data_IF_496522554561
#
_entry.id   IF_496522554561
#
_cell.length_a   1.000
_cell.length_b   1.000
_cell.length_c   1.000
_cell.angle_alpha   90.00
_cell.angle_beta   90.00
_cell.angle_gamma   90.00
#
_symmetry.space_group_name_H-M   'P 1'
#
loop_
_entity.id
_entity.type
_entity.pdbx_description
1 polymer ?
#
# COMPACT_ATOMS: atom_id res chain seq x y z
N UNK A 1 5.93 3.54 -4.12
CA UNK A 1 5.07 4.91 -4.17
C UNK A 1 3.84 4.85 -4.13
N UNK A 2 3.38 5.66 -3.03
CA UNK A 2 1.45 5.53 -3.57
C UNK A 2 1.48 7.07 -4.40
N UNK A 3 0.70 6.60 -5.71
CA UNK A 3 -0.27 7.76 -6.53
C UNK A 3 -1.25 8.11 -6.79
N UNK A 4 -1.61 9.01 -6.06
CA UNK A 4 -3.54 9.32 -5.80
C UNK A 4 -3.76 10.59 -7.39
N UNK A 5 -3.20 10.25 -8.43
CA UNK A 5 -2.89 11.15 -9.48
C UNK A 5 -2.21 10.76 -10.51
N UNK A 6 -2.46 9.95 -11.95
CA UNK A 6 -1.66 9.78 -13.08
C UNK A 6 -0.28 10.47 -12.82
N UNK A 7 0.95 10.06 -12.48
CA UNK A 7 2.01 10.68 -12.62
C UNK A 7 2.84 10.98 -14.36
N UNK A 8 3.10 12.30 -14.35
CA UNK A 8 4.05 12.76 -15.47
C UNK A 8 5.17 11.77 -15.77
N UNK A 9 5.99 12.14 -17.04
CA UNK A 9 7.33 11.93 -17.16
C UNK A 9 8.26 11.76 -15.86
N UNK A 10 8.48 12.78 -15.57
CA UNK A 10 9.40 13.34 -14.54
C UNK A 10 9.11 12.40 -13.37
N UNK A 11 8.20 12.58 -13.16
CA UNK A 11 7.48 11.36 -11.57
C UNK A 11 8.01 10.22 -12.09
N UNK A 12 7.66 9.32 -12.88
CA UNK A 12 7.76 8.04 -13.84
C UNK A 12 9.18 7.94 -13.63
N UNK A 13 10.25 9.08 -14.21
CA UNK A 13 12.24 9.10 -14.14
C UNK A 13 11.99 8.91 -12.30
N UNK A 14 11.76 9.64 -11.58
CA UNK A 14 12.34 9.71 -9.90
C UNK A 14 11.78 8.10 -9.46
N UNK A 15 10.72 7.98 -9.71
CA UNK A 15 10.21 6.44 -9.25
C UNK A 15 11.50 5.69 -9.78
N UNK A 16 11.33 5.64 -11.06
CA UNK A 16 12.47 4.39 -11.99
C UNK A 16 14.03 4.35 -10.77
N UNK A 17 14.13 5.71 -10.83
CA UNK A 17 15.47 5.93 -10.11
C UNK A 17 15.83 5.60 -8.40
N UNK A 18 14.83 4.91 -7.89
CA UNK A 18 14.70 4.44 -6.21
C UNK A 18 14.93 2.94 -6.57
N UNK A 19 14.57 2.44 -8.05
CA UNK A 19 14.79 1.11 -7.91
C UNK A 19 15.85 0.38 -7.38
N UNK A 20 15.52 -0.93 -6.88
CA UNK A 20 16.42 -1.45 -5.97
C UNK A 20 16.95 -2.91 -6.83
N UNK A 21 17.78 -3.99 -6.58
CA UNK A 21 17.62 -5.45 -7.22
C UNK A 21 16.43 -5.75 -7.66
N UNK A 22 15.17 -5.64 -7.13
CA UNK A 22 14.07 -6.07 -6.98
C UNK A 22 13.01 -5.00 -8.16
N UNK A 23 13.65 -4.46 -8.49
CA UNK A 23 12.91 -2.67 -9.11
C UNK A 23 12.28 -1.99 -8.22
N UNK A 24 11.35 -0.81 -9.12
CA UNK A 24 10.62 -0.21 -8.57
C UNK A 24 9.18 -0.11 -8.26
N UNK A 25 8.58 -0.18 -7.33
CA UNK A 25 6.70 -0.26 -7.84
C UNK A 25 6.33 0.94 -7.23
N UNK A 26 5.01 1.18 -7.61
CA UNK A 26 4.07 2.28 -7.57
C UNK A 26 2.60 1.83 -7.64
N UNK A 27 2.05 2.21 -6.19
CA UNK A 27 0.53 1.73 -6.15
C UNK A 27 0.12 2.54 -6.43
N UNK A 28 -1.16 2.69 -7.00
CA UNK A 28 -2.07 3.22 -8.08
C UNK A 28 -3.17 3.88 -7.20
N UNK A 29 -4.06 5.02 -6.78
CA UNK A 29 -5.31 4.87 -6.07
C UNK A 29 -5.85 5.69 -7.12
N UNK A 30 -6.78 4.86 -8.07
CA UNK A 30 -7.79 5.52 -8.81
C UNK A 30 -8.84 5.91 -8.16
N UNK A 31 -9.23 7.29 -7.70
CA UNK A 31 -10.63 7.63 -7.39
C UNK A 31 -12.08 7.97 -8.35
N UNK A 32 -12.56 7.71 -7.70
CA UNK A 32 -14.09 8.12 -8.80
C UNK A 32 -14.53 9.81 -8.77
N UNK A 33 -14.84 10.09 -9.90
CA UNK A 33 -15.77 9.14 -11.07
C UNK A 33 -14.85 8.13 -11.76
N UNK A 34 -14.75 7.57 -12.38
CA UNK A 34 -13.79 6.55 -13.54
C UNK A 34 -14.44 7.47 -14.61
N UNK A 35 -14.37 8.33 -15.46
CA UNK A 35 -14.75 8.79 -16.86
C UNK A 35 -13.74 8.13 -17.40
N UNK A 36 -14.17 8.49 -19.04
CA UNK A 36 -13.15 7.75 -19.90
C UNK A 36 -11.93 8.83 -19.85
N UNK A 37 -11.70 9.83 -19.64
CA UNK A 37 -10.51 10.72 -19.43
C UNK A 37 -10.13 10.44 -18.72
N UNK A 38 -10.10 10.35 -17.60
CA UNK A 38 -9.82 9.41 -16.11
C UNK A 38 -8.91 8.22 -16.48
N UNK A 39 -9.94 7.52 -17.31
CA UNK A 39 -9.25 5.97 -17.08
C UNK A 39 -8.04 6.46 -18.78
N UNK A 40 -8.11 7.23 -19.81
CA UNK A 40 -7.39 7.34 -20.42
C UNK A 40 -5.94 7.75 -19.85
N UNK A 41 -6.13 8.75 -18.82
CA UNK A 41 -4.94 9.00 -18.39
C UNK A 41 -4.14 7.94 -17.53
N UNK A 42 -4.85 7.13 -16.93
CA UNK A 42 -4.33 5.97 -16.15
C UNK A 42 -3.38 5.07 -16.99
N UNK A 43 -4.01 4.81 -18.10
CA UNK A 43 -3.49 4.17 -19.14
C UNK A 43 -2.14 4.42 -19.47
N UNK A 44 -2.70 5.70 -19.97
CA UNK A 44 -1.19 6.24 -20.16
C UNK A 44 -0.24 6.51 -19.33
N UNK A 45 -0.69 6.67 -17.89
CA UNK A 45 0.47 6.50 -17.02
C UNK A 45 1.20 4.98 -16.62
N UNK A 46 0.07 3.98 -16.69
CA UNK A 46 0.52 2.33 -16.63
C UNK A 46 1.45 2.13 -17.64
N UNK A 47 0.97 2.97 -19.10
CA UNK A 47 2.44 2.57 -20.14
C UNK A 47 3.98 2.80 -19.96
N UNK A 48 3.80 4.29 -19.17
CA UNK A 48 4.97 4.89 -18.73
C UNK A 48 5.79 4.51 -17.80
N UNK A 49 5.07 3.76 -16.84
CA UNK A 49 5.43 2.92 -15.57
C UNK A 49 6.29 1.57 -16.25
N UNK A 50 5.19 0.82 -16.87
CA UNK A 50 5.81 -0.53 -17.50
C UNK A 50 7.08 -0.02 -18.33
N UNK A 51 7.10 0.99 -19.20
CA UNK A 51 8.08 1.41 -19.98
C UNK A 51 9.59 1.69 -19.45
N UNK A 52 9.35 2.25 -18.14
CA UNK A 52 10.56 2.45 -17.28
C UNK A 52 10.58 1.23 -16.39
N UNK A 53 10.01 0.05 -16.33
CA UNK A 53 10.58 -1.37 -15.71
C UNK A 53 9.95 -1.50 -14.14
N UNK A 54 8.85 0.05 -14.03
CA UNK A 54 7.82 -0.02 -12.47
C UNK A 54 7.08 -0.94 -13.03
N UNK A 55 6.86 -1.34 -11.44
CA UNK A 55 5.96 -2.61 -11.06
C UNK A 55 4.45 -1.25 -10.88
N UNK A 56 3.47 -1.33 -11.75
CA UNK A 56 2.31 -0.85 -11.07
C UNK A 56 1.49 -1.88 -10.06
N UNK A 57 1.31 -1.40 -8.64
CA UNK A 57 0.01 -2.30 -8.00
C UNK A 57 -1.52 -1.31 -8.48
N UNK A 58 -2.51 -1.97 -8.79
CA UNK A 58 -3.90 -1.49 -8.52
C UNK A 58 -4.52 -1.15 -7.35
N UNK A 59 -5.08 -0.56 -6.97
CA UNK A 59 -5.74 -0.17 -5.97
C UNK A 59 -7.41 -0.36 -6.43
N UNK A 60 -8.10 -1.50 -6.10
CA UNK A 60 -9.61 -1.77 -6.72
C UNK A 60 -10.64 -0.59 -6.43
N UNK A 61 -11.13 -0.34 -4.46
CA UNK A 61 -11.24 0.62 -4.04
C UNK A 61 -10.67 1.22 -2.94
N UNK A 62 -10.39 2.30 -2.65
CA UNK A 62 -10.08 3.33 -1.17
C UNK A 62 -10.96 2.33 -0.12
N UNK A 63 -10.51 2.25 1.23
CA UNK A 63 -11.04 1.68 2.37
C UNK A 63 -12.20 2.59 2.84
N UNK A 64 -12.35 3.97 2.56
CA UNK A 64 -13.63 4.38 2.60
C UNK A 64 -14.77 4.28 1.80
N UNK A 65 -14.53 3.50 0.49
CA UNK A 65 -15.57 3.65 -0.47
C UNK A 65 -15.62 2.15 -0.40
N UNK A 66 -15.16 1.15 0.06
CA UNK A 66 -15.66 -0.05 0.69
C UNK A 66 -16.65 -0.78 0.66
N UNK A 67 -17.61 -0.19 1.56
CA UNK A 67 -19.15 -0.48 2.11
C UNK A 67 -19.77 0.53 1.01
N UNK A 68 -19.69 1.75 0.49
CA UNK A 68 -20.53 2.86 -0.38
C UNK A 68 -21.12 2.61 -1.74
N UNK A 69 -22.00 2.66 -1.89
CA UNK A 69 -22.88 2.55 -2.75
C UNK A 69 -23.23 0.77 -3.24
N UNK A 70 -24.09 0.72 -3.85
CA UNK A 70 -24.62 -0.97 -4.16
C UNK A 70 -23.09 -1.76 -4.74
N UNK A 71 -24.12 -2.86 -5.07
CA UNK A 71 -22.44 -3.68 -5.18
C UNK A 71 -22.76 -3.91 -6.81
N UNK A 72 -23.87 -3.40 -7.48
CA UNK A 72 -23.55 -3.39 -9.06
C UNK A 72 -22.78 -2.00 -9.58
N UNK A 73 -22.56 -1.32 -8.67
CA UNK A 73 -21.60 -0.20 -8.41
C UNK A 73 -20.64 -0.66 -8.78
N UNK A 74 -20.23 -1.39 -7.34
CA UNK A 74 -18.87 -1.96 -7.11
C UNK A 74 -17.90 -2.69 -8.59
N UNK A 75 -19.00 -3.73 -9.11
CA UNK A 75 -18.97 -4.56 -10.25
C UNK A 75 -18.75 -3.51 -11.51
N UNK A 76 -19.50 -2.72 -11.36
CA UNK A 76 -19.07 -1.97 -12.82
C UNK A 76 -17.99 -0.85 -12.65
N UNK A 77 -17.13 -0.47 -11.52
CA UNK A 77 -15.84 0.01 -10.60
C UNK A 77 -14.51 -1.28 -11.16
N UNK A 78 -14.89 -2.37 -11.07
CA UNK A 78 -13.87 -3.39 -11.09
C UNK A 78 -14.10 -3.81 -12.32
N UNK A 79 -15.16 -4.20 -13.28
CA UNK A 79 -15.13 -4.22 -14.74
C UNK A 79 -14.24 -2.70 -15.46
N UNK A 80 -14.52 -1.74 -14.99
CA UNK A 80 -13.85 -0.43 -15.79
C UNK A 80 -12.30 -0.51 -15.81
N UNK A 81 -12.04 -0.60 -13.92
CA UNK A 81 -10.70 -0.54 -13.45
C UNK A 81 -9.85 -2.53 -14.66
N UNK A 82 -10.25 -3.28 -14.52
CA UNK A 82 -9.60 -4.36 -15.54
C UNK A 82 -9.95 -4.19 -16.99
N UNK A 83 -10.55 -3.80 -17.39
CA UNK A 83 -10.98 -3.12 -19.05
C UNK A 83 -9.35 -2.17 -19.50
N UNK A 84 -9.90 -1.36 -18.56
CA UNK A 84 -8.72 -0.01 -18.25
C UNK A 84 -7.11 -0.27 -18.07
N UNK A 85 -7.29 -1.41 -17.33
CA UNK A 85 -5.64 -1.32 -16.78
C UNK A 85 -5.43 -2.47 -16.46
N UNK A 86 -5.93 -3.69 -17.20
CA UNK A 86 -5.66 -5.08 -16.80
C UNK A 86 -3.97 -5.91 -17.10
N UNK A 87 -3.25 -4.57 -17.99
CA UNK A 87 -1.81 -5.28 -17.61
C UNK A 87 -1.01 -4.32 -16.78
N UNK A 88 -1.93 -3.85 -15.61
CA UNK A 88 -0.93 -3.84 -14.16
C UNK A 88 -0.33 -4.86 -13.40
N UNK A 89 0.64 -5.01 -12.92
CA UNK A 89 1.98 -6.07 -12.55
C UNK A 89 1.15 -6.49 -11.20
N UNK A 90 -0.22 -6.03 -10.54
CA UNK A 90 -0.37 -6.60 -9.40
C UNK A 90 -1.56 -5.84 -9.20
N UNK A 91 -2.65 -6.37 -8.32
CA UNK A 91 -3.67 -5.55 -7.67
C UNK A 91 -3.81 -5.91 -6.31
N UNK A 92 -4.56 -4.52 -5.34
CA UNK A 92 -4.51 -4.56 -4.26
C UNK A 92 -6.40 -5.13 -4.27
N UNK A 93 -6.89 -6.02 -4.05
CA UNK A 93 -7.96 -6.84 -3.62
C UNK A 93 -9.05 -5.66 -2.53
N UNK A 94 -8.43 -5.44 -1.76
CA UNK A 94 -8.76 -5.09 -0.47
C UNK A 94 -7.78 -3.49 0.24
N UNK A 95 -8.68 -2.60 0.86
CA UNK A 95 -7.80 -1.80 1.05
C UNK A 95 -8.39 -1.53 2.76
N UNK A 96 -7.50 -1.75 4.09
CA UNK A 96 -7.08 -1.00 5.07
C UNK A 96 -8.27 -2.23 5.70
N UNK A 97 -8.42 -3.51 5.50
CA UNK A 97 -9.43 -4.42 6.27
C UNK A 97 -8.71 -4.38 7.61
N UNK A 98 -9.84 -4.49 8.33
CA UNK A 98 -9.78 -4.03 10.15
C UNK A 98 -9.66 -2.79 10.16
N UNK A 99 -9.78 -1.84 9.75
CA UNK A 99 -10.34 -0.22 9.95
C UNK A 99 -11.68 0.04 10.51
N UNK A 100 -12.29 0.99 11.31
CA UNK A 100 -13.69 0.65 11.71
C UNK A 100 -14.64 0.97 10.60
N UNK A 101 -14.14 1.80 9.87
CA UNK A 101 -14.26 2.59 8.71
C UNK A 101 -15.14 2.09 7.76
N UNK A 102 -14.10 0.44 7.42
CA UNK A 102 -14.11 -0.56 6.30
C UNK A 102 -15.72 -0.63 6.14
N UNK A 103 -16.48 -0.50 7.03
CA UNK A 103 -17.78 -1.07 6.69
C UNK A 103 -17.94 -2.87 7.40
N UNK A 104 -19.45 -3.51 7.24
CA UNK A 104 -19.98 -5.08 7.05
C UNK A 104 -19.40 -5.45 5.71
N UNK A 105 -19.54 -4.80 4.77
CA UNK A 105 -19.39 -5.37 3.25
C UNK A 105 -18.09 -5.34 2.82
N UNK A 106 -17.32 -4.84 3.41
CA UNK A 106 -15.53 -4.81 3.15
C UNK A 106 -14.98 -5.83 2.29
N UNK A 107 -15.08 -7.24 3.45
CA UNK A 107 -14.91 -8.45 3.54
C UNK A 107 -15.51 -8.63 2.14
N UNK A 108 -16.83 -9.02 1.71
CA UNK A 108 -17.02 -9.64 0.55
C UNK A 108 -16.54 -9.00 -0.32
N UNK A 109 -16.64 -7.82 -0.41
CA UNK A 109 -16.52 -6.97 -2.00
C UNK A 109 -15.52 -7.64 -1.78
N UNK A 110 -14.03 -7.45 -0.76
CA UNK A 110 -12.87 -7.85 -1.46
C UNK A 110 -12.45 -9.45 -1.61
N UNK A 111 -13.26 -10.35 -1.14
CA UNK A 111 -13.50 -11.64 -1.86
C UNK A 111 -14.07 -11.62 -3.42
N UNK A 112 -14.84 -10.86 -3.35
CA UNK A 112 -15.66 -10.32 -5.16
C UNK A 112 -14.46 -10.35 -6.20
N UNK A 113 -14.71 -8.91 -5.32
CA UNK A 113 -12.59 -8.74 -6.28
C UNK A 113 -11.53 -9.46 -6.83
N UNK A 114 -11.21 -10.36 -5.33
CA UNK A 114 -10.58 -11.08 -6.01
C UNK A 114 -10.76 -12.15 -6.88
N UNK A 115 -11.74 -12.61 -6.96
CA UNK A 115 -12.46 -13.81 -7.67
C UNK A 115 -11.93 -13.42 -9.26
N UNK A 116 -12.86 -12.24 -9.15
CA UNK A 116 -13.10 -11.77 -11.23
C UNK A 116 -11.72 -11.18 -11.31
N UNK A 117 -10.60 -10.86 -10.68
CA UNK A 117 -8.84 -10.73 -11.17
C UNK A 117 -8.40 -11.84 -11.48
N UNK A 118 -9.02 -13.04 -10.06
CA UNK A 118 -8.23 -14.80 -10.79
C UNK A 118 -8.84 -15.20 -12.35
N UNK A 119 -10.08 -14.69 -12.75
CA UNK A 119 -11.52 -15.19 -13.55
C UNK A 119 -11.03 -14.62 -14.91
N UNK A 120 -10.38 -13.58 -14.48
CA UNK A 120 -10.47 -12.58 -16.10
C UNK A 120 -8.73 -12.63 -16.69
N UNK A 121 -8.66 -13.22 -17.51
CA UNK A 121 -7.54 -13.89 -18.86
C UNK A 121 -6.75 -12.40 -18.26
N UNK A 122 -7.17 -11.43 -18.11
CA UNK A 122 -5.98 -9.74 -18.39
C UNK A 122 -5.44 -9.93 -17.17
N UNK A 123 -5.41 -10.38 -16.19
CA UNK A 123 -5.48 -10.07 -14.84
C UNK A 123 -5.06 -11.39 -14.23
N UNK A 124 -5.21 -12.31 -14.48
CA UNK A 124 -5.42 -13.90 -13.48
C UNK A 124 -3.40 -14.36 -13.54
N UNK A 125 -2.46 -13.69 -13.98
CA UNK A 125 -1.27 -14.06 -13.50
C UNK A 125 -1.07 -13.33 -13.17
N UNK A 126 -1.48 -11.64 -12.66
CA UNK A 126 -1.09 -10.89 -11.25
C UNK A 126 -1.22 -11.05 -9.73
N UNK A 127 -0.24 -11.26 -8.95
CA UNK A 127 -0.35 -11.10 -7.83
C UNK A 127 -1.54 -10.11 -7.17
N UNK A 128 -2.25 -10.90 -6.21
CA UNK A 128 -3.33 -9.72 -5.62
C UNK A 128 -2.72 -9.77 -3.91
N UNK A 129 -3.12 -8.54 -3.79
CA UNK A 129 -2.22 -7.89 -2.73
C UNK A 129 -4.01 -7.95 -1.87
N UNK A 130 -3.59 -7.78 -0.54
CA UNK A 130 -4.72 -7.57 0.56
C UNK A 130 -4.24 -6.87 1.42
N UNK A 131 -4.85 -5.53 1.82
CA UNK A 131 -3.91 -4.81 2.63
C UNK A 131 -4.90 -4.39 4.06
N UNK A 132 -4.23 -4.78 5.05
CA UNK A 132 -4.88 -4.65 6.58
C UNK A 132 -4.48 -3.65 7.16
N UNK A 133 -5.49 -3.13 7.93
CA UNK A 133 -4.80 -1.73 9.07
C UNK A 133 -4.35 -2.16 9.82
N UNK A 134 -3.26 -1.79 10.38
CA UNK A 134 -2.48 -1.61 11.62
C UNK A 134 -2.80 -1.04 12.59
N UNK A 135 -3.34 -1.79 13.74
CA UNK A 135 -3.64 -1.27 15.00
C UNK A 135 -3.59 -2.00 16.16
N UNK A 136 -3.41 -1.44 17.34
CA UNK A 136 -3.56 -2.28 18.64
C UNK A 136 -4.73 -2.45 19.71
N UNK A 137 -5.57 -2.23 18.80
CA UNK A 137 -7.38 -2.14 19.65
C UNK A 137 -7.14 -1.42 20.77
N UNK A 138 -6.69 0.01 20.73
CA UNK A 138 -6.44 0.78 22.00
C UNK A 138 -7.71 1.70 22.09
N UNK A 139 -8.23 1.75 21.31
CA UNK A 139 -9.90 2.29 20.68
C UNK A 139 -11.15 1.13 21.14
N UNK A 140 -10.44 0.24 20.28
CA UNK A 140 -11.53 -1.14 20.11
C UNK A 140 -10.68 -2.48 19.87
N UNK A 141 -10.90 -3.36 20.83
CA UNK A 141 -10.62 -4.76 20.69
C UNK A 141 -10.73 -5.14 19.87
N UNK A 142 -11.70 -5.45 19.30
CA UNK A 142 -11.66 -6.40 17.92
C UNK A 142 -11.49 -5.94 16.88
N UNK A 143 -10.75 -4.50 16.72
CA UNK A 143 -9.85 -4.26 15.96
C UNK A 143 -8.89 -4.23 15.86
N UNK A 144 -8.22 -4.81 16.85
CA UNK A 144 -6.87 -5.36 17.16
C UNK A 144 -6.10 -5.69 15.84
N UNK A 145 -5.15 -5.67 15.36
CA UNK A 145 -4.83 -6.29 14.02
C UNK A 145 -4.72 -7.93 13.84
N UNK A 146 -4.32 -8.68 14.98
CA UNK A 146 -4.37 -10.10 15.02
C UNK A 146 -5.55 -10.60 15.35
N UNK A 147 -6.33 -9.74 16.17
CA UNK A 147 -8.04 -10.52 16.58
C UNK A 147 -8.65 -10.49 15.48
N UNK A 148 -8.93 -8.85 14.94
CA UNK A 148 -9.44 -8.97 13.46
C UNK A 148 -9.00 -9.95 12.82
N UNK A 149 -7.98 -10.30 11.96
CA UNK A 149 -7.52 -11.39 11.06
C UNK A 149 -7.51 -12.98 11.53
N UNK A 150 -7.81 -13.12 13.08
CA UNK A 150 -8.14 -14.24 13.69
C UNK A 150 -9.92 -14.57 13.16
N UNK A 151 -10.77 -13.68 13.17
CA UNK A 151 -11.97 -13.62 13.65
C UNK A 151 -12.86 -12.96 12.02
N UNK A 152 -12.26 -12.94 11.19
CA UNK A 152 -12.63 -12.29 10.10
C UNK A 152 -11.99 -12.42 8.25
N UNK A 153 -10.62 -12.83 8.62
CA UNK A 153 -10.05 -13.42 7.23
C UNK A 153 -10.59 -15.26 7.44
N UNK A 154 -11.84 -15.48 5.98
CA UNK A 154 -12.27 -16.92 5.85
C UNK A 154 -10.50 -17.36 4.72
N UNK A 155 -10.81 -18.87 5.01
CA UNK A 155 -9.88 -19.70 4.30
C UNK A 155 -9.91 -19.36 2.82
N UNK A 156 -10.97 -19.11 1.93
CA UNK A 156 -11.17 -18.61 0.61
C UNK A 156 -10.07 -17.19 0.40
N UNK A 157 -10.75 -15.92 0.85
CA UNK A 157 -9.72 -14.80 1.14
C UNK A 157 -8.05 -15.46 1.18
N UNK A 158 -8.01 -15.93 2.12
CA UNK A 158 -6.59 -16.21 2.46
C UNK A 158 -6.26 -16.94 1.15
N UNK A 159 -6.87 -17.93 0.53
CA UNK A 159 -6.17 -18.59 -0.75
C UNK A 159 -6.37 -17.87 -1.76
N UNK A 160 -7.44 -16.65 -2.07
CA UNK A 160 -7.18 -16.20 -3.04
C UNK A 160 -6.24 -14.44 -3.03
N UNK A 161 -5.56 -14.37 -1.91
CA UNK A 161 -4.42 -13.85 -1.58
C UNK A 161 -2.55 -14.45 -2.20
N UNK A 162 -2.27 -13.42 -2.84
CA UNK A 162 -0.76 -13.70 -2.65
C UNK A 162 -0.03 -13.05 -1.79
N UNK A 163 -0.15 -11.69 -1.66
CA UNK A 163 0.41 -11.15 -0.57
C UNK A 163 0.04 -10.19 0.07
N UNK A 164 -0.02 -10.01 1.30
CA UNK A 164 -0.57 -9.32 2.36
C UNK A 164 0.22 -8.26 3.34
N UNK A 165 -0.48 -7.23 2.99
CA UNK A 165 0.31 -5.69 3.40
C UNK A 165 -0.10 -5.62 4.60
N UNK A 166 0.53 -4.19 5.27
CA UNK A 166 -0.34 -3.49 6.20
C UNK A 166 -0.26 -1.94 5.89
N UNK A 167 -1.45 -1.25 6.36
CA UNK A 167 -1.11 0.32 6.19
C UNK A 167 -0.68 -0.05 7.89
N UNK A 168 0.41 1.33 7.98
CA UNK A 168 0.53 1.57 9.02
C UNK A 168 1.02 3.61 9.04
N UNK A 169 0.44 3.89 10.22
CA UNK A 169 0.08 5.23 10.45
C UNK A 169 0.45 5.44 11.96
N UNK A 170 1.95 5.79 11.93
CA UNK A 170 2.73 5.67 13.38
C UNK A 170 2.32 6.55 14.45
N UNK A 171 1.70 7.66 13.82
CA UNK A 171 1.49 8.92 14.64
C UNK A 171 -0.31 8.62 15.30
N UNK A 172 -0.58 7.36 14.88
CA UNK A 172 -1.60 7.11 14.76
C UNK A 172 -1.74 6.02 16.00
N UNK A 173 -1.55 4.83 15.54
CA UNK A 173 -0.86 3.46 16.16
C UNK A 173 0.40 3.13 15.95
N UNK A 174 1.07 3.41 17.82
CA UNK A 174 2.78 3.07 17.84
C UNK A 174 2.43 1.61 17.45
N UNK A 175 3.77 1.97 16.07
CA UNK A 175 4.48 0.73 16.07
C UNK A 175 6.14 0.76 16.73
N UNK A 176 6.53 2.54 16.62
CA UNK A 176 7.73 1.96 17.27
C UNK A 176 8.86 1.48 16.59
N UNK A 177 9.92 0.81 16.96
CA UNK A 177 10.68 -0.02 16.29
C UNK A 177 10.30 -1.98 16.75
N UNK A 178 9.16 -1.97 16.82
CA UNK A 178 8.52 -3.54 16.25
C UNK A 178 8.05 -4.07 15.50
N UNK A 179 8.19 -3.05 14.76
CA UNK A 179 7.68 -3.40 13.02
C UNK A 179 7.91 -5.00 12.53
N UNK A 180 9.06 -5.39 13.11
CA UNK A 180 9.29 -6.43 12.22
C UNK A 180 8.97 -7.73 13.48
N UNK A 181 8.66 -7.31 14.74
CA UNK A 181 7.62 -8.45 15.63
C UNK A 181 6.06 -8.16 15.10
N UNK A 182 5.43 -7.35 14.28
CA UNK A 182 4.05 -7.28 13.73
C UNK A 182 4.04 -8.28 13.26
N UNK A 183 5.02 -8.10 11.44
CA UNK A 183 4.82 -8.26 10.75
C UNK A 183 5.49 -10.05 10.79
N UNK A 184 6.36 -10.42 12.15
CA UNK A 184 6.39 -11.73 12.54
C UNK A 184 5.26 -12.57 12.72
N UNK A 185 4.59 -11.88 13.93
CA UNK A 185 3.39 -12.45 14.31
C UNK A 185 2.43 -12.79 12.36
N UNK A 186 2.21 -11.73 12.16
CA UNK A 186 1.21 -11.44 10.68
C UNK A 186 2.05 -12.44 9.65
N UNK A 187 3.01 -13.02 9.74
CA UNK A 187 3.69 -14.18 9.04
C UNK A 187 3.16 -15.35 9.28
N UNK A 188 2.89 -15.22 11.03
CA UNK A 188 2.60 -16.97 11.74
C UNK A 188 1.51 -17.03 11.55
N UNK A 189 0.63 -16.06 11.67
CA UNK A 189 -1.11 -16.04 11.25
C UNK A 189 -1.08 -16.49 9.96
N UNK A 190 -0.48 -16.04 9.17
CA UNK A 190 -0.82 -16.47 7.63
C UNK A 190 0.23 -17.18 6.88
N UNK A 191 0.29 -18.38 7.43
CA UNK A 191 1.45 -19.03 6.46
C UNK A 191 1.32 -18.90 5.01
N UNK A 192 2.40 -19.00 4.10
CA UNK A 192 2.47 -19.11 2.96
C UNK A 192 2.14 -18.05 2.36
N UNK A 193 1.93 -16.75 2.68
CA UNK A 193 1.63 -15.75 2.36
C UNK A 193 2.97 -14.60 2.05
N UNK A 194 3.33 -13.63 0.86
CA UNK A 194 4.35 -12.97 1.18
C UNK A 194 3.72 -11.96 1.96
N UNK A 195 4.77 -10.84 2.53
CA UNK A 195 4.36 -9.81 3.40
C UNK A 195 4.86 -8.59 2.85
N UNK A 196 4.42 -7.76 2.99
CA UNK A 196 4.44 -5.86 2.49
C UNK A 196 4.33 -5.31 3.75
N UNK A 197 4.56 -3.77 3.66
CA UNK A 197 4.38 -2.42 4.10
C UNK A 197 3.30 -1.96 3.34
N UNK A 198 2.02 -2.16 2.56
CA UNK A 198 1.12 -1.39 1.07
C UNK A 198 0.84 -0.43 1.29
N UNK A 199 0.88 0.28 2.91
CA UNK A 199 0.78 1.44 2.54
C UNK A 199 2.24 2.24 3.66
N UNK A 200 2.66 3.55 4.03
CA UNK A 200 3.43 3.73 5.22
C UNK A 200 3.13 5.68 4.95
N UNK A 201 2.32 5.65 6.39
CA UNK A 201 1.94 7.31 6.32
C UNK A 201 2.00 8.14 7.25
N UNK A 202 3.35 8.09 6.99
CA UNK A 202 4.41 9.52 7.71
C UNK A 202 4.78 10.76 6.66
N UNK A 203 3.99 11.49 6.19
CA UNK A 203 5.12 12.98 5.72
C UNK A 203 3.66 13.82 5.25
N UNK A 204 4.42 15.04 4.63
CA UNK A 204 2.83 16.00 4.71
C UNK A 204 2.67 16.67 5.80
N UNK A 205 1.08 16.43 5.90
CA UNK A 205 0.37 16.92 6.75
C UNK A 205 0.95 16.32 8.00
N UNK A 206 1.03 14.92 8.23
CA UNK A 206 1.01 14.07 9.36
C UNK A 206 2.33 14.45 10.09
N UNK A 207 3.26 15.37 9.92
CA UNK A 207 4.86 15.49 10.01
C UNK A 207 4.25 16.22 11.76
N UNK A 208 3.12 16.78 11.77
CA UNK A 208 2.76 17.66 12.38
C UNK A 208 2.30 17.06 14.09
N UNK A 209 1.75 16.28 13.45
CA UNK A 209 1.69 14.91 14.81
C UNK A 209 2.81 14.10 14.97
N UNK A 210 3.72 13.82 14.68
CA UNK A 210 4.83 13.21 14.63
C UNK A 210 5.20 12.32 15.80
N UNK A 211 5.26 10.91 15.06
CA UNK A 211 5.71 9.65 15.73
C UNK A 211 6.89 10.37 17.03
N UNK A 212 6.30 10.44 17.79
CA UNK A 212 7.04 10.77 19.13
C UNK A 212 8.01 9.76 19.41
N UNK A 213 7.80 8.61 19.16
CA UNK A 213 8.30 7.13 19.42
C UNK A 213 10.25 7.53 18.51
N UNK A 214 10.29 7.91 17.78
CA UNK A 214 11.34 8.48 16.73
C UNK A 214 12.13 9.05 17.07
N UNK A 215 11.67 10.35 17.71
CA UNK A 215 12.41 11.62 17.86
C UNK A 215 10.99 12.89 18.93
N UNK A 216 11.92 13.96 18.63
CA UNK A 216 10.67 14.99 18.95
C UNK A 216 10.02 15.55 17.83
N UNK A 217 8.73 16.40 17.69
CA UNK A 217 8.16 16.57 17.07
C UNK A 217 8.63 17.67 16.35
N UNK A 218 9.44 17.96 16.65
CA UNK A 218 10.42 19.65 16.59
C UNK A 218 11.13 19.48 15.13
N UNK A 219 11.52 18.08 14.81
CA UNK A 219 12.36 17.76 14.16
C UNK A 219 11.77 16.91 12.86
N UNK A 220 10.40 17.03 12.23
CA UNK A 220 9.73 16.03 11.46
C UNK A 220 10.86 15.34 10.17
N UNK A 221 11.72 15.77 10.23
CA UNK A 221 12.61 15.55 8.44
C UNK A 221 13.19 14.35 9.61
N UNK A 222 13.87 14.31 10.64
CA UNK A 222 14.91 13.05 11.23
C UNK A 222 13.57 12.35 11.50
N UNK A 223 12.25 12.37 12.48
CA UNK A 223 11.27 11.55 12.60
C UNK A 223 10.94 10.77 11.11
N UNK A 224 10.79 11.65 10.10
CA UNK A 224 10.25 10.95 9.05
C UNK A 224 11.18 9.79 8.11
N UNK A 225 12.75 10.16 8.23
CA UNK A 225 13.22 9.04 8.43
C UNK A 225 14.18 7.77 8.96
N UNK A 226 13.45 8.45 10.53
CA UNK A 226 13.51 7.67 11.17
C UNK A 226 12.22 6.16 10.95
N UNK A 227 11.17 6.54 10.56
CA UNK A 227 10.24 6.08 10.44
C UNK A 227 10.43 5.10 8.93
N UNK A 228 11.26 6.00 8.06
CA UNK A 228 10.70 5.26 6.88
C UNK A 228 12.81 3.76 6.77
N UNK A 229 13.32 4.48 7.62
CA UNK A 229 14.66 3.46 8.36
C UNK A 229 13.72 2.17 8.76
N UNK A 230 13.71 1.89 10.15
CA UNK A 230 12.82 1.27 10.76
C UNK A 230 11.78 0.63 9.84
N UNK A 231 10.69 0.78 9.67
CA UNK A 231 9.61 0.31 8.84
C UNK A 231 10.71 -0.46 7.58
N UNK A 232 11.46 0.49 6.84
CA UNK A 232 11.69 -0.12 5.61
C UNK A 232 13.19 -1.25 6.05
N UNK A 233 13.49 -1.60 6.64
CA UNK A 233 14.88 -2.53 7.26
C UNK A 233 13.64 -3.49 7.50
N UNK A 234 12.34 -3.49 8.50
CA UNK A 234 11.47 -4.41 9.10
C UNK A 234 10.92 -5.12 7.66
N UNK A 235 10.31 -4.75 6.79
CA UNK A 235 9.81 -4.97 5.41
C UNK A 235 10.79 -6.45 5.11
N UNK A 236 12.38 -5.64 4.64
CA UNK A 236 12.68 -6.01 3.82
C UNK A 236 13.91 -7.43 5.20
N UNK A 237 14.03 -7.19 6.09
CA UNK A 237 14.85 -7.93 6.81
C UNK A 237 13.96 -9.50 7.11
N UNK A 238 12.91 -9.80 5.81
CA UNK A 238 12.38 -11.11 6.35
C UNK A 238 12.14 -12.06 5.11
N UNK A 239 12.32 -13.18 4.99
CA UNK A 239 11.83 -14.29 4.25
C UNK A 239 10.74 -13.64 4.12
N UNK A 240 10.55 -13.95 2.47
CA UNK A 240 9.09 -14.06 1.83
C UNK A 240 8.53 -12.15 1.69
N UNK A 241 9.53 -11.57 2.13
CA UNK A 241 9.44 -10.06 1.76
C UNK A 241 9.25 -9.56 0.64
N UNK A 242 7.92 -9.10 0.15
CA UNK A 242 7.14 -8.78 -1.16
C UNK A 242 8.30 -7.33 -1.90
N UNK A 243 8.39 -6.25 -0.72
CA UNK A 243 9.60 -5.39 -1.45
C UNK A 243 9.36 -4.51 -0.30
N UNK A 244 10.20 -3.19 -0.51
CA UNK A 244 10.00 -2.17 0.29
C UNK A 244 8.54 -1.41 0.43
N UNK A 245 8.24 -0.39 1.65
CA UNK A 245 7.21 0.10 1.71
C UNK A 245 6.76 1.00 1.00
N UNK A 246 5.52 1.35 0.62
CA UNK A 246 4.40 2.02 -0.31
C UNK A 246 4.18 3.70 0.56
N UNK A 247 5.13 4.39 -0.12
CA UNK A 247 5.08 5.64 0.73
C UNK A 247 3.82 6.53 0.33
N UNK A 248 3.01 6.48 1.40
CA UNK A 248 1.90 7.33 0.64
C UNK A 248 1.39 8.77 0.46
N UNK A 249 2.67 9.52 1.32
CA UNK A 249 2.55 11.09 0.78
C UNK A 249 3.76 11.33 -0.27
N UNK A 250 4.15 10.08 -0.67
CA UNK A 250 4.99 10.34 -2.37
C UNK A 250 4.64 11.87 -3.02
N UNK A 251 3.71 12.53 -3.35
CA UNK A 251 3.26 13.35 -4.42
C UNK A 251 3.40 14.43 -3.67
N UNK A 252 2.81 14.42 -2.40
CA UNK A 252 3.11 15.72 -1.60
C UNK A 252 4.39 16.18 -1.06
N UNK A 253 5.30 15.40 -0.87
CA UNK A 253 6.34 15.53 -0.33
C UNK A 253 7.63 15.64 -1.63
N UNK A 254 7.25 15.22 -2.59
CA UNK A 254 8.07 15.70 -3.93
C UNK A 254 7.88 17.20 -4.58
N UNK A 255 6.60 17.82 -4.04
CA UNK A 255 6.04 19.04 -4.12
C UNK A 255 7.07 20.06 -3.84
N UNK A 256 7.21 21.05 -4.80
CA UNK A 256 7.96 22.38 -4.58
C UNK A 256 7.97 22.85 -3.08
N UNK A 257 8.75 23.25 -2.15
CA UNK A 257 8.05 23.57 -0.96
C UNK A 257 7.31 22.94 0.29
N UNK A 258 7.54 21.49 -0.03
CA UNK A 258 7.44 20.20 0.69
C UNK A 258 7.41 21.05 2.11
N UNK A 259 7.53 20.61 3.45
CA UNK A 259 7.77 20.23 4.40
C UNK A 259 8.44 19.34 4.78
N UNK A 260 10.01 19.35 5.34
CA UNK A 260 10.98 18.50 5.39
C UNK A 260 11.33 18.06 4.10
N UNK A 261 11.50 18.53 2.87
CA UNK A 261 11.88 18.82 1.99
C UNK A 261 11.21 17.24 0.73
N UNK A 262 12.02 17.02 -0.20
CA UNK A 262 11.98 15.48 -0.67
C UNK A 262 12.24 14.63 -0.41
N UNK A 263 11.00 13.41 -0.47
CA UNK A 263 11.44 12.55 0.14
C UNK A 263 12.20 11.32 -0.70
N UNK A 264 11.60 11.24 -1.81
CA UNK A 264 12.61 10.18 -2.91
C UNK A 264 14.56 10.33 -2.13
N UNK A 265 14.70 10.99 -1.99
CA UNK A 265 16.35 11.07 -1.35
C UNK A 265 16.50 10.11 -0.11
N UNK A 266 15.25 10.43 0.77
CA UNK A 266 15.64 9.46 1.99
C UNK A 266 15.29 8.14 1.54
N UNK A 267 14.26 8.27 0.70
CA UNK A 267 13.93 6.40 0.59
C UNK A 267 15.21 5.77 -0.45
N UNK A 268 15.57 6.85 -1.17
CA UNK A 268 17.41 6.02 -1.54
C UNK A 268 18.20 5.30 -1.22
N UNK A 269 18.25 6.28 0.13
CA UNK A 269 19.41 6.32 0.80
C UNK A 269 19.37 4.99 1.50
N UNK A 270 17.87 4.91 2.42
CA UNK A 270 17.35 4.05 2.88
C UNK A 270 17.65 2.29 1.76
N UNK A 271 17.19 2.53 1.48
CA UNK A 271 16.95 1.59 -0.19
C UNK A 271 18.28 1.13 -0.19
N UNK A 272 19.50 1.89 -0.38
CA UNK A 272 20.81 1.54 -0.75
C UNK A 272 21.44 0.75 0.60
N UNK A 273 21.07 1.25 2.05
CA UNK A 273 21.76 0.39 3.68
C UNK A 273 21.20 -0.70 3.62
N UNK A 274 19.64 -0.67 3.49
CA UNK A 274 19.35 -2.20 3.20
C UNK A 274 19.78 -3.20 2.60
N UNK A 275 20.77 -2.47 1.26
CA UNK A 275 21.30 -3.57 0.35
C UNK A 275 22.61 -4.18 0.52
N UNK A 276 22.79 -3.03 1.76
CA UNK A 276 24.15 -3.38 2.16
C UNK A 276 24.63 -4.28 3.39
N UNK A 277 23.94 -4.76 4.17
CA UNK A 277 23.07 -5.35 5.26
C UNK A 277 22.76 -6.73 4.95
N UNK A 278 22.39 -7.82 3.67
CA UNK A 278 22.17 -8.70 3.51
C UNK A 278 23.62 -9.69 2.94
#
# INVERSE_FOLDING_TARGET
MTLTRPPGREEVERIAALAGPGGAAARLVVEDPLDDGLMRQWRGALDRLRGAGVLAVVQVCDSQALDEGSDDDFDARLAALIAGLGGAGAWETGNELGGSWTGDRAVERTVRAARALRDDPATAGAPRLLTLYYQLGQDDAEHSLLTWVGDNLSEELVGLTDVVGLSVYPQWHPLGTAADRVLEALGAALPGRRLAVSELGYGAEDLDDGPWWFGSAQDAAAARTAVAEHVTAAALGREGAWGAPFWWYYLQDEAPGARGGPVSGTLAEVAARARGSG
#
